data_IF_136493852704
#
_entry.id   IF_136493852704
#
_cell.length_a   1.000
_cell.length_b   1.000
_cell.length_c   1.000
_cell.angle_alpha   90.00
_cell.angle_beta   90.00
_cell.angle_gamma   90.00
#
_symmetry.space_group_name_H-M   'P 1'
#
loop_
_entity.id
_entity.type
_entity.pdbx_description
1 polymer ?
#
# COMPACT_ATOMS: atom_id res chain seq x y z
N UNK A 1 10.46 -4.50 -26.12
CA UNK A 1 9.11 -4.88 -25.08
C UNK A 1 9.31 -6.16 -24.23
N UNK A 2 9.55 -5.63 -23.01
CA UNK A 2 10.09 -6.53 -21.87
C UNK A 2 8.88 -7.62 -21.72
N UNK A 3 9.23 -9.11 -21.71
CA UNK A 3 8.15 -10.16 -21.64
C UNK A 3 7.54 -10.02 -20.17
N UNK A 4 6.08 -10.17 -20.34
CA UNK A 4 5.10 -10.44 -19.41
C UNK A 4 5.02 -11.44 -18.58
N UNK A 5 5.96 -12.63 -18.54
CA UNK A 5 5.71 -14.24 -18.45
C UNK A 5 6.97 -14.41 -17.14
N UNK A 6 8.22 -13.47 -16.72
CA UNK A 6 9.17 -13.79 -16.12
C UNK A 6 8.75 -13.34 -14.61
N UNK A 7 7.78 -12.58 -13.97
CA UNK A 7 7.38 -11.97 -12.93
C UNK A 7 6.77 -12.70 -11.96
N UNK A 8 6.69 -14.24 -12.02
CA UNK A 8 5.43 -14.44 -11.31
C UNK A 8 6.25 -15.33 -9.97
N UNK A 9 7.41 -15.14 -9.66
CA UNK A 9 8.24 -15.40 -8.16
C UNK A 9 8.75 -14.20 -7.81
N UNK A 10 8.50 -12.74 -8.48
CA UNK A 10 9.34 -11.89 -7.60
C UNK A 10 7.46 -11.35 -6.72
N UNK A 11 6.46 -11.68 -7.38
CA UNK A 11 5.25 -11.32 -6.43
C UNK A 11 5.04 -10.73 -5.34
N UNK A 12 5.30 -11.13 -4.38
CA UNK A 12 4.90 -10.74 -2.80
C UNK A 12 6.18 -9.48 -2.61
N UNK A 13 7.12 -8.95 -2.82
CA UNK A 13 7.69 -7.56 -2.88
C UNK A 13 6.73 -6.50 -3.71
N UNK A 14 6.08 -6.99 -5.16
CA UNK A 14 5.70 -6.57 -6.23
C UNK A 14 4.73 -5.89 -5.48
N UNK A 15 3.61 -6.64 -5.10
CA UNK A 15 1.91 -6.51 -4.43
C UNK A 15 2.49 -6.05 -3.45
N UNK A 16 3.23 -6.18 -2.71
CA UNK A 16 3.80 -5.18 -1.06
C UNK A 16 3.78 -3.59 -1.40
N UNK A 17 4.75 -3.43 -2.47
CA UNK A 17 4.72 -1.75 -2.70
C UNK A 17 3.16 -1.24 -3.65
N UNK A 18 2.65 -2.29 -4.61
CA UNK A 18 1.36 -1.82 -5.20
C UNK A 18 0.57 -1.85 -4.04
N UNK A 19 0.19 -2.58 -2.92
CA UNK A 19 -1.09 -2.15 -1.89
C UNK A 19 -0.51 -1.14 -0.85
N UNK A 20 0.79 -1.02 -0.88
CA UNK A 20 0.98 0.12 -0.11
C UNK A 20 0.46 1.40 -0.37
N UNK A 21 0.53 1.26 -1.89
CA UNK A 21 0.50 2.84 -2.73
C UNK A 21 -1.05 2.69 -2.78
N UNK A 22 -1.54 1.50 -3.04
CA UNK A 22 -3.15 1.54 -2.61
C UNK A 22 -3.49 2.57 -1.30
N UNK A 23 -3.34 2.02 -0.26
CA UNK A 23 -3.47 2.47 1.17
C UNK A 23 -3.28 3.92 1.22
N UNK A 24 -1.89 4.56 0.40
CA UNK A 24 -1.57 6.02 0.82
C UNK A 24 -3.15 6.84 -0.22
N UNK A 25 -3.29 5.87 -1.70
CA UNK A 25 -4.50 6.46 -1.80
C UNK A 25 -5.99 6.65 -1.02
N UNK A 26 -6.06 5.63 -0.40
CA UNK A 26 -7.28 5.06 0.65
C UNK A 26 -6.96 6.54 1.64
N UNK A 27 -5.99 6.58 2.15
CA UNK A 27 -5.49 7.64 3.57
C UNK A 27 -5.41 8.79 2.91
N UNK A 28 -5.43 9.04 1.92
CA UNK A 28 -5.39 10.79 1.18
C UNK A 28 -6.54 11.11 0.67
N UNK A 29 -7.63 9.93 0.07
CA UNK A 29 -9.07 10.32 -0.07
C UNK A 29 -9.78 9.93 1.32
N UNK A 30 -9.60 9.71 2.58
CA UNK A 30 -10.02 9.46 3.68
C UNK A 30 -9.99 10.92 4.58
N UNK A 31 -8.94 11.31 4.39
CA UNK A 31 -7.80 12.69 4.93
C UNK A 31 -8.84 14.01 4.28
N UNK A 32 -8.90 13.86 3.10
CA UNK A 32 -9.29 14.94 1.99
C UNK A 32 -10.92 15.15 2.49
N UNK A 33 -11.74 14.28 2.73
CA UNK A 33 -13.11 14.06 3.29
C UNK A 33 -13.19 15.06 4.20
N UNK A 34 -12.38 14.17 5.40
CA UNK A 34 -12.51 15.18 6.75
C UNK A 34 -12.00 16.56 6.95
N UNK A 35 -10.99 17.33 6.06
CA UNK A 35 -10.63 18.50 5.53
C UNK A 35 -11.89 19.31 4.76
N UNK A 36 -12.80 18.68 4.00
CA UNK A 36 -13.51 19.01 3.14
C UNK A 36 -12.72 20.00 1.94
N UNK A 37 -11.41 19.36 1.84
CA UNK A 37 -10.70 19.65 0.13
C UNK A 37 -9.89 18.81 0.33
N UNK A 38 -9.02 18.77 -1.27
CA UNK A 38 -8.13 17.93 -1.08
C UNK A 38 -6.55 18.33 -0.57
N UNK A 39 -5.82 17.55 0.48
CA UNK A 39 -4.86 17.36 0.81
C UNK A 39 -3.61 17.13 0.38
N UNK A 40 -4.07 16.81 -1.25
CA UNK A 40 -2.84 16.64 -2.15
C UNK A 40 -1.78 15.33 -1.44
N UNK A 41 -1.51 14.48 -2.56
CA UNK A 41 -0.76 13.21 -2.18
C UNK A 41 1.16 13.49 -1.48
N UNK A 42 1.35 14.67 -1.71
CA UNK A 42 3.17 14.32 -0.98
C UNK A 42 2.52 14.39 0.49
N UNK A 43 1.31 15.39 1.22
CA UNK A 43 0.91 15.18 2.37
C UNK A 43 0.53 13.98 2.74
N UNK A 44 -0.32 13.57 2.38
CA UNK A 44 -0.86 11.98 2.73
C UNK A 44 0.44 10.89 2.48
N UNK A 45 1.11 10.91 1.51
CA UNK A 45 2.06 10.15 1.44
C UNK A 45 2.95 10.57 3.15
N UNK A 46 3.95 11.66 3.38
CA UNK A 46 4.42 11.44 4.87
C UNK A 46 3.52 11.44 5.81
N UNK A 47 2.36 11.86 5.97
CA UNK A 47 1.85 11.53 7.43
C UNK A 47 0.97 10.06 7.54
N UNK A 48 1.14 9.39 5.88
CA UNK A 48 1.07 7.67 6.35
C UNK A 48 2.18 6.97 6.38
N UNK A 49 2.99 7.67 6.15
CA UNK A 49 4.44 6.72 6.19
C UNK A 49 4.61 6.80 7.69
N UNK A 50 4.41 8.40 8.22
CA UNK A 50 4.81 8.23 9.66
C UNK A 50 3.97 7.79 10.25
N UNK A 51 2.77 7.17 10.40
CA UNK A 51 1.67 7.13 11.44
C UNK A 51 1.02 5.99 10.74
N UNK A 52 1.39 5.19 9.81
CA UNK A 52 0.53 4.00 9.39
C UNK A 52 1.39 3.26 9.09
N UNK A 53 2.58 3.18 8.67
CA UNK A 53 3.40 2.53 7.42
C UNK A 53 3.89 0.99 8.29
N UNK A 54 4.55 1.50 9.32
CA UNK A 54 4.80 -0.05 9.80
C UNK A 54 4.07 -1.08 10.48
N UNK A 55 2.66 -0.82 11.14
CA UNK A 55 1.52 -1.03 11.52
C UNK A 55 1.02 -2.08 10.01
N UNK A 56 1.09 -1.41 9.18
CA UNK A 56 0.29 -1.48 8.12
C UNK A 56 1.22 -2.75 7.55
N UNK A 57 2.22 -2.76 7.18
CA UNK A 57 3.30 -3.44 6.65
C UNK A 57 3.38 -5.12 7.55
N UNK A 58 3.67 -4.68 8.88
CA UNK A 58 2.75 -5.81 9.91
C UNK A 58 1.69 -6.88 9.35
N UNK A 59 0.75 -6.01 9.35
CA UNK A 59 -0.64 -6.73 9.32
C UNK A 59 -0.75 -7.36 7.60
N UNK A 60 0.08 -6.79 6.78
CA UNK A 60 0.26 -7.45 5.13
C UNK A 60 0.66 -8.58 4.96
N UNK A 61 2.09 -8.52 5.84
CA UNK A 61 2.79 -9.74 5.70
C UNK A 61 2.05 -10.82 6.60
N UNK A 62 1.56 -10.73 7.60
CA UNK A 62 0.92 -11.62 7.90
C UNK A 62 -0.38 -12.52 7.50
N UNK A 63 -1.23 -11.58 7.04
CA UNK A 63 -2.31 -12.08 5.69
C UNK A 63 -1.55 -12.39 4.90
N UNK A 64 -0.22 -12.17 4.21
CA UNK A 64 0.15 -12.85 3.18
C UNK A 64 0.74 -14.70 3.53
N UNK A 65 1.12 -14.56 4.81
CA UNK A 65 1.47 -15.67 4.83
C UNK A 65 0.42 -16.23 4.78
N UNK A 66 -1.03 -16.20 6.03
CA UNK A 66 -1.95 -16.82 5.67
C UNK A 66 -2.63 -17.19 4.67
N UNK A 67 -2.56 -16.51 3.80
CA UNK A 67 -2.78 -16.89 2.19
C UNK A 67 -2.40 -17.90 1.80
N UNK A 68 -1.11 -18.07 1.68
CA UNK A 68 -0.06 -19.26 0.87
C UNK A 68 -0.05 -20.38 2.16
N UNK A 69 -1.05 -20.55 2.96
CA UNK A 69 -1.37 -21.78 3.93
C UNK A 69 -2.46 -22.26 3.48
N UNK A 70 -3.20 -21.69 2.52
CA UNK A 70 -4.19 -22.68 1.68
C UNK A 70 -4.12 -22.79 1.06
#
# INVERSE_FOLDING_TARGET
>A
MINSNVFLNESTLLQEVLAERDEIWRHKWIESEKRGHDIGFDRALLEWVKNHRNDWRAYWRKQAKLRKAH
#
